data_IF_038853365701
#
_entry.id   IF_038853365701
#
_cell.length_a   1.000
_cell.length_b   1.000
_cell.length_c   1.000
_cell.angle_alpha   90.00
_cell.angle_beta   90.00
_cell.angle_gamma   90.00
#
_symmetry.space_group_name_H-M   'P 1'
#
loop_
_entity.id
_entity.type
_entity.pdbx_description
1 polymer ?
#
# COMPACT_ATOMS: atom_id res chain seq x y z
N UNK A 1 -13.15 -12.60 -4.14
CA UNK A 1 -12.86 -10.96 -3.50
C UNK A 1 -12.13 -11.58 -3.91
N UNK A 2 -10.61 -10.10 -4.16
CA UNK A 2 -9.81 -9.98 -4.43
C UNK A 2 -9.03 -9.40 -3.65
N UNK A 3 -7.54 -9.20 -3.05
CA UNK A 3 -6.63 -8.56 -2.32
C UNK A 3 -6.90 -7.22 -2.32
N UNK A 4 -7.47 -6.31 -3.32
CA UNK A 4 -7.67 -4.69 -3.01
C UNK A 4 -9.23 -4.64 -2.37
N UNK A 5 -10.31 -5.39 -2.85
CA UNK A 5 -11.40 -5.83 -1.81
C UNK A 5 -11.04 -5.52 -0.60
N UNK A 6 -10.30 -6.79 -0.06
CA UNK A 6 -10.03 -7.52 1.23
C UNK A 6 -9.50 -6.59 2.14
N UNK A 7 -8.58 -5.68 1.06
CA UNK A 7 -7.84 -4.55 1.99
C UNK A 7 -8.65 -3.19 2.17
N UNK A 8 -9.61 -2.71 1.09
CA UNK A 8 -10.34 -1.20 1.43
C UNK A 8 -10.37 -1.41 3.39
N UNK A 9 -10.76 -2.06 3.15
CA UNK A 9 -12.03 -1.71 4.89
C UNK A 9 -10.79 -1.34 6.06
N UNK A 10 -9.57 -1.55 5.90
CA UNK A 10 -8.02 -1.01 6.57
C UNK A 10 -8.02 0.09 6.14
N UNK A 11 -8.11 0.63 4.80
CA UNK A 11 -8.15 2.16 4.82
C UNK A 11 -9.03 2.69 4.85
N UNK A 12 -10.20 2.42 4.93
CA UNK A 12 -11.64 3.55 5.31
C UNK A 12 -11.45 3.44 6.49
N UNK A 13 -10.80 2.41 7.51
CA UNK A 13 -10.67 2.56 9.15
C UNK A 13 -9.77 3.63 9.10
N UNK A 14 -8.32 3.63 9.24
CA UNK A 14 -7.60 4.35 9.17
C UNK A 14 -7.81 5.88 8.65
N UNK A 15 -8.23 6.18 7.15
CA UNK A 15 -8.45 7.51 6.82
C UNK A 15 -9.94 8.10 6.72
N UNK A 16 -11.19 7.46 6.96
CA UNK A 16 -12.52 7.72 6.85
C UNK A 16 -12.95 8.67 7.99
N UNK A 17 -12.14 9.12 8.91
CA UNK A 17 -12.03 10.37 9.90
C UNK A 17 -13.60 9.53 11.31
N UNK A 18 -13.31 8.69 11.58
CA UNK A 18 -14.15 7.26 12.29
C UNK A 18 -13.35 8.24 13.87
N UNK A 19 -13.92 9.35 14.84
CA UNK A 19 -13.22 9.74 15.88
C UNK A 19 -13.80 8.73 16.87
N UNK A 20 -12.47 8.55 17.87
CA UNK A 20 -12.03 8.30 19.44
C UNK A 20 -11.58 7.06 19.94
N UNK A 21 -10.44 7.02 20.40
CA UNK A 21 -9.80 6.19 21.80
C UNK A 21 -9.13 5.02 21.03
N UNK A 22 -9.80 3.92 20.34
CA UNK A 22 -8.54 3.04 19.65
C UNK A 22 -7.50 3.37 19.18
N UNK A 23 -6.11 2.49 20.21
CA UNK A 23 -5.06 2.97 19.61
C UNK A 23 -5.16 1.57 17.52
N UNK A 24 -5.18 2.31 16.81
CA UNK A 24 -4.77 1.35 15.68
C UNK A 24 -3.81 0.13 15.52
N UNK A 25 -3.94 -0.80 15.41
CA UNK A 25 -2.70 -1.95 15.45
C UNK A 25 -1.55 -1.29 14.90
N UNK A 26 -0.30 -1.81 14.84
CA UNK A 26 0.76 -2.07 12.98
C UNK A 26 -0.11 -2.71 12.55
N UNK A 27 -0.25 -3.77 12.55
CA UNK A 27 -1.50 -4.48 11.33
C UNK A 27 -2.36 -3.45 10.46
N UNK A 28 -3.17 -2.77 11.02
CA UNK A 28 -4.23 -2.43 10.74
C UNK A 28 -3.89 -1.40 9.73
N UNK A 29 -2.64 -0.73 10.64
CA UNK A 29 -1.79 0.29 10.10
C UNK A 29 -1.03 -0.04 8.42
N UNK A 30 -0.89 -0.74 8.55
CA UNK A 30 0.63 -1.58 7.71
C UNK A 30 -0.46 -1.78 6.60
N UNK A 31 -1.35 -2.15 6.73
CA UNK A 31 -2.60 -2.84 5.47
C UNK A 31 -2.89 -1.37 5.15
N UNK A 32 -3.69 -0.49 5.97
CA UNK A 32 -3.96 1.11 4.88
C UNK A 32 -2.43 1.25 4.56
N UNK A 33 -1.41 1.55 4.95
CA UNK A 33 -0.11 1.56 4.12
C UNK A 33 -0.10 0.84 3.03
N UNK A 34 -0.36 -0.22 3.11
CA UNK A 34 0.11 -1.01 2.10
C UNK A 34 -0.95 -0.76 0.87
N UNK A 35 -1.97 -0.25 1.16
CA UNK A 35 -3.24 0.23 0.00
C UNK A 35 -2.86 1.50 -0.17
N UNK A 36 -2.26 2.56 0.36
CA UNK A 36 -2.66 3.42 -0.36
C UNK A 36 -1.28 3.64 -1.08
N UNK A 37 -0.34 2.70 -0.43
CA UNK A 37 0.98 2.79 -1.50
C UNK A 37 1.28 2.01 -2.85
N UNK A 38 -0.08 1.04 -2.57
CA UNK A 38 -0.13 0.37 -4.25
C UNK A 38 -0.95 1.67 -5.10
N UNK A 39 -1.92 2.62 -4.41
CA UNK A 39 -2.71 3.39 -5.20
C UNK A 39 -1.31 4.37 -5.55
N UNK A 40 -0.24 5.09 -4.34
CA UNK A 40 0.29 6.17 -5.43
C UNK A 40 1.25 5.38 -6.06
N UNK A 41 1.37 4.23 -6.75
CA UNK A 41 1.96 3.29 -7.36
C UNK A 41 1.75 3.81 -8.68
N UNK A 42 0.65 3.20 -8.71
CA UNK A 42 -0.11 2.77 -10.06
C UNK A 42 -0.81 4.39 -10.43
N UNK A 43 -1.01 5.27 -9.41
CA UNK A 43 -1.14 6.92 -10.15
C UNK A 43 -0.05 7.20 -10.87
N UNK A 44 0.80 7.31 -9.89
CA UNK A 44 2.15 7.44 -10.61
C UNK A 44 2.90 7.31 -11.98
N UNK A 45 2.58 5.72 -11.96
CA UNK A 45 3.38 5.27 -13.26
C UNK A 45 2.33 5.21 -14.27
N UNK A 46 1.30 5.32 -14.09
CA UNK A 46 0.26 5.70 -15.52
C UNK A 46 0.29 6.90 -15.44
N UNK A 47 0.23 7.57 -14.69
CA UNK A 47 0.73 9.30 -15.07
C UNK A 47 2.01 9.27 -16.07
N UNK A 48 3.06 8.61 -15.36
CA UNK A 48 4.46 8.99 -16.60
C UNK A 48 4.42 7.69 -17.89
N UNK A 49 3.13 7.10 -17.94
CA UNK A 49 3.11 6.27 -18.71
C UNK A 49 4.59 4.64 -19.18
N UNK A 50 5.23 5.28 -17.99
CA UNK A 50 6.65 4.17 -18.17
C UNK A 50 6.35 2.86 -17.84
N UNK A 51 6.77 1.97 -18.46
CA UNK A 51 7.22 0.46 -18.54
C UNK A 51 8.22 0.42 -17.43
N UNK A 52 8.15 -0.57 -16.20
CA UNK A 52 9.38 -0.45 -15.47
C UNK A 52 9.71 -2.52 -14.99
N UNK A 53 10.90 -2.57 -14.50
CA UNK A 53 11.12 -4.27 -14.31
C UNK A 53 10.37 -4.17 -13.16
N UNK A 54 9.97 -5.49 -12.53
CA UNK A 54 9.50 -5.98 -11.51
C UNK A 54 9.96 -5.73 -10.24
N UNK A 55 11.58 -5.61 -10.43
CA UNK A 55 12.73 -5.16 -9.30
C UNK A 55 12.40 -3.98 -8.94
N UNK A 56 12.39 -3.06 -9.84
CA UNK A 56 11.94 -2.02 -9.67
C UNK A 56 10.77 -1.19 -9.50
N UNK A 57 9.83 -2.08 -9.51
CA UNK A 57 8.38 -1.57 -9.20
C UNK A 57 8.57 -1.82 -7.88
N UNK A 58 9.22 -3.17 -7.43
CA UNK A 58 8.55 -3.19 -5.86
C UNK A 58 9.79 -2.23 -4.88
N UNK A 59 10.83 -2.40 -5.72
CA UNK A 59 11.63 -0.83 -4.59
C UNK A 59 10.83 0.29 -4.59
N UNK A 60 10.26 0.77 -6.12
CA UNK A 60 9.40 2.09 -5.72
C UNK A 60 8.22 1.96 -4.79
N UNK A 61 7.69 0.82 -4.99
CA UNK A 61 6.35 0.55 -4.35
C UNK A 61 6.23 0.24 -2.69
N UNK A 62 7.62 -0.02 -2.22
CA UNK A 62 8.48 0.09 -1.17
C UNK A 62 8.81 1.29 -0.73
N UNK A 63 9.03 1.85 -1.56
CA UNK A 63 9.52 3.62 -1.09
C UNK A 63 8.20 4.22 -0.67
N UNK A 64 6.87 4.00 -1.55
CA UNK A 64 5.83 4.78 -1.56
C UNK A 64 5.01 4.16 0.12
N UNK A 65 5.38 2.90 0.57
CA UNK A 65 4.93 2.56 1.70
C UNK A 65 5.38 2.54 2.69
N UNK A 66 6.57 2.88 2.61
CA UNK A 66 7.57 3.26 3.89
C UNK A 66 7.20 4.57 4.12
N UNK A 67 7.02 5.48 2.88
CA UNK A 67 6.89 6.76 3.47
C UNK A 67 5.15 6.85 4.05
N UNK A 68 4.43 6.43 3.55
CA UNK A 68 2.69 6.39 4.51
C UNK A 68 2.94 5.66 5.73
N UNK A 69 3.51 4.76 5.79
CA UNK A 69 3.86 3.95 6.92
C UNK A 69 4.26 5.18 8.49
N UNK A 70 5.07 5.69 7.45
CA UNK A 70 6.28 7.14 9.04
C UNK A 70 5.01 8.21 9.00
N UNK A 71 4.16 8.17 7.99
CA UNK A 71 2.64 9.10 8.14
C UNK A 71 2.02 8.78 8.78
N UNK A 72 1.73 7.49 8.54
CA UNK A 72 0.31 7.28 9.96
C UNK A 72 1.13 7.13 10.99
N UNK A 73 2.20 6.26 11.55
CA UNK A 73 2.97 6.37 13.13
C UNK A 73 2.87 7.93 13.60
N UNK A 74 3.32 9.04 12.47
CA UNK A 74 3.13 10.42 13.06
C UNK A 74 2.47 10.80 13.66
N UNK A 75 0.97 10.91 12.90
CA UNK A 75 -0.30 10.98 12.69
C UNK A 75 -1.44 10.31 13.99
N UNK A 76 -1.24 8.70 13.81
CA UNK A 76 -1.47 8.05 14.62
C UNK A 76 -0.98 7.51 15.77
N UNK A 77 -0.05 7.65 16.26
CA UNK A 77 0.84 7.77 17.52
C UNK A 77 1.01 6.33 17.46
N UNK A 78 1.98 5.89 16.64
CA UNK A 78 2.54 4.36 16.76
C UNK A 78 3.81 4.79 17.55
N UNK A 79 4.53 3.86 18.62
CA UNK A 79 5.63 3.85 19.15
C UNK A 79 6.52 3.14 18.21
N UNK A 80 8.19 3.34 17.62
CA UNK A 80 9.17 3.28 17.28
C UNK A 80 9.12 1.35 16.54
N UNK A 81 8.77 0.74 17.69
CA UNK A 81 8.73 -0.53 17.28
C UNK A 81 7.48 -1.63 17.00
N UNK A 82 6.42 -0.19 16.58
CA UNK A 82 5.31 -0.57 16.50
C UNK A 82 5.04 -0.11 14.87
N UNK A 83 5.72 1.19 14.44
CA UNK A 83 6.09 1.95 13.77
C UNK A 83 6.96 0.43 12.72
N UNK A 84 8.20 -0.06 13.33
CA UNK A 84 8.72 -0.53 12.16
C UNK A 84 8.33 -2.32 12.17
N UNK A 85 7.33 -2.90 12.84
CA UNK A 85 6.67 -3.93 12.61
C UNK A 85 4.81 -3.65 11.41
N UNK A 86 4.50 -2.44 11.60
CA UNK A 86 3.61 -1.71 10.54
C UNK A 86 4.31 -1.62 9.48
N UNK A 87 5.86 -1.40 9.18
CA UNK A 87 6.15 -1.16 7.33
C UNK A 87 6.83 -2.35 7.43
N UNK A 88 7.21 -3.44 7.79
CA UNK A 88 7.69 -4.72 7.55
C UNK A 88 5.93 -5.51 7.28
N UNK A 89 5.20 -5.10 8.12
CA UNK A 89 3.41 -5.53 7.44
C UNK A 89 3.00 -5.30 6.30
N UNK A 90 3.15 -3.45 6.15
CA UNK A 90 2.95 -2.89 4.73
C UNK A 90 3.74 -3.57 3.31
N UNK A 91 5.12 -3.12 3.97
CA UNK A 91 5.66 -3.77 2.74
C UNK A 91 5.48 -5.42 2.14
N UNK A 92 5.11 -6.01 3.22
CA UNK A 92 5.17 -7.10 2.46
C UNK A 92 3.66 -7.62 1.78
N UNK A 93 2.58 -7.10 2.35
CA UNK A 93 1.68 -7.10 2.03
C UNK A 93 0.89 -6.38 0.33
N UNK A 94 2.08 -5.25 0.22
CA UNK A 94 2.01 -4.72 -0.80
C UNK A 94 2.95 -5.35 -2.01
N UNK A 95 3.96 -6.04 -1.72
CA UNK A 95 5.12 -6.75 -2.96
C UNK A 95 3.52 -8.19 -3.36
N UNK A 96 2.82 -8.70 -2.27
CA UNK A 96 2.06 -9.66 -2.12
C UNK A 96 0.69 -9.19 -3.32
N UNK A 97 0.06 -8.17 -2.56
CA UNK A 97 -0.82 -7.53 -3.48
C UNK A 97 -0.43 -7.18 -5.04
N UNK A 98 1.15 -6.74 -4.87
CA UNK A 98 1.82 -6.07 -6.69
C UNK A 98 1.74 -7.98 -7.47
N UNK A 99 2.35 -8.72 -6.98
CA UNK A 99 2.31 -9.74 -7.22
C UNK A 99 1.18 -10.80 -7.83
N UNK A 100 0.11 -10.81 -6.69
CA UNK A 100 -1.44 -11.45 -7.27
C UNK A 100 -1.79 -10.82 -8.40
N UNK A 101 -1.64 -9.10 -8.49
CA UNK A 101 -2.63 -8.44 -9.36
C UNK A 101 -1.35 -8.79 -10.91
N UNK A 102 -0.53 -8.34 -10.92
CA UNK A 102 0.48 -8.59 -11.98
C UNK A 102 1.33 -9.67 -12.10
N UNK A 103 0.96 -11.01 -11.34
CA UNK A 103 1.48 -12.32 -11.89
C UNK A 103 2.88 -12.57 -11.91
N UNK A 104 3.81 -11.82 -11.65
CA UNK A 104 5.23 -11.96 -11.50
C UNK A 104 5.64 -12.16 -13.12
N UNK A 105 5.02 -10.94 -13.94
CA UNK A 105 5.29 -10.35 -15.18
C UNK A 105 6.91 -9.72 -14.97
N UNK A 106 7.56 -9.99 -15.75
CA UNK A 106 9.02 -9.30 -16.05
C UNK A 106 9.16 -7.74 -15.64
N UNK A 107 8.28 -7.15 -15.85
CA UNK A 107 7.79 -6.08 -16.41
C UNK A 107 6.36 -5.25 -15.45
N UNK A 108 6.31 -4.37 -14.98
CA UNK A 108 5.10 -3.52 -15.06
C UNK A 108 4.69 -2.61 -16.01
N UNK A 109 3.96 -2.85 -16.87
CA UNK A 109 3.38 -1.93 -18.41
C UNK A 109 1.73 -1.15 -17.28
N UNK A 110 1.86 0.09 -17.17
CA UNK A 110 0.29 0.73 -17.07
C UNK A 110 -0.61 0.42 -18.44
N UNK A 111 -0.48 -0.04 -19.84
CA UNK A 111 -1.18 -0.08 -20.65
C UNK A 111 -1.28 -1.11 -21.02
N UNK A 112 -0.70 -2.75 -20.47
CA UNK A 112 -0.84 -4.49 -20.75
C UNK A 112 -1.68 -4.43 -19.43
N UNK A 113 -1.66 -3.68 -18.57
CA UNK A 113 -2.54 -4.01 -16.81
C UNK A 113 -3.59 -3.34 -16.76
N UNK A 114 -4.98 -3.82 -16.03
CA UNK A 114 -5.75 -3.11 -15.58
C UNK A 114 -5.45 -2.39 -14.57
N UNK A 115 -5.95 -0.79 -14.38
CA UNK A 115 -5.26 -0.18 -12.77
C UNK A 115 -6.51 -1.57 -11.76
N UNK A 116 -6.28 -1.74 -10.86
CA UNK A 116 -6.89 -2.07 -9.08
C UNK A 116 -7.88 -1.57 -9.17
N UNK A 117 -8.74 -1.66 -8.62
CA UNK A 117 -10.41 -0.90 -7.92
C UNK A 117 -9.76 -0.22 -6.35
N UNK A 118 -9.25 1.12 -6.75
CA UNK A 118 -8.90 1.51 -5.68
C UNK A 118 -10.08 2.91 -5.22
N UNK A 119 -11.58 2.36 -5.31
CA UNK A 119 -12.86 3.44 -5.39
C UNK A 119 -13.32 3.43 -4.08
N UNK A 120 -12.69 4.44 -2.96
CA UNK A 120 -13.59 4.60 -1.79
C UNK A 120 -13.97 5.90 -1.54
#
# INVERSE_FOLDING_TARGET
MGWFDDNRDAHEQVYGGGEHEAKFSHELLGGAAAFEGMKLFEDRQRREGKVVSHGFAKELLAGFVGAEVDKLAETKGLDEYDRIEAKRHAERRAHEAYNEHYRDADQYDPQQYQQPNFNY
#
